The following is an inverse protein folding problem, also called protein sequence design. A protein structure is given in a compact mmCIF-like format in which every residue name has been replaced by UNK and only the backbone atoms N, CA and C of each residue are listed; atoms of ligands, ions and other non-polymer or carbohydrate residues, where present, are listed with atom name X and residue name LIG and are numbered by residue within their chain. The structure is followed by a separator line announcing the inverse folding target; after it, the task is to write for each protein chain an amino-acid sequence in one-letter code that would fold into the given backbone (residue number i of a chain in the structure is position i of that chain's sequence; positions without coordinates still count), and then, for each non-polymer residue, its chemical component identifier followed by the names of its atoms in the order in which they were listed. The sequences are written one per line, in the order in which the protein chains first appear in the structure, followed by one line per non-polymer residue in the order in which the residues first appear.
data_IF_049875690299
#
_entry.id   IF_049875690299
#
_cell.length_a   1.000
_cell.length_b   1.000
_cell.length_c   1.000
_cell.angle_alpha   90.00
_cell.angle_beta   90.00
_cell.angle_gamma   90.00
#
_symmetry.space_group_name_H-M   'P 1'
#
loop_
_entity.id
_entity.type
_entity.pdbx_description
1 polymer ?
#
# COMPACT_ATOMS: atom_id res chain seq x y z
N UNK A 1 -5.01 4.63 15.02
CA UNK A 1 -6.66 4.46 13.93
C UNK A 1 -6.68 2.73 13.16
N UNK A 2 -7.77 2.10 13.48
CA UNK A 2 -7.90 0.88 13.27
C UNK A 2 -8.47 1.19 11.76
N UNK A 3 -8.16 0.77 10.49
CA UNK A 3 -8.53 1.25 9.25
C UNK A 3 -9.17 -0.11 9.05
N UNK A 4 -10.73 -0.25 9.16
CA UNK A 4 -11.60 -0.88 9.16
C UNK A 4 -11.71 -1.25 7.30
N UNK A 5 -10.74 -2.28 7.01
CA UNK A 5 -11.40 -2.62 4.98
C UNK A 5 -11.91 -3.47 5.43
N UNK A 6 -12.63 -3.11 3.98
CA UNK A 6 -13.59 -4.71 3.69
C UNK A 6 -12.76 -5.96 3.77
N UNK A 7 -13.82 -7.14 3.60
CA UNK A 7 -13.13 -8.47 3.23
C UNK A 7 -12.29 -8.59 2.17
N UNK A 8 -11.18 -9.07 2.39
CA UNK A 8 -10.15 -9.63 1.60
C UNK A 8 -9.26 -8.30 0.91
N UNK A 9 -9.16 -7.44 2.00
CA UNK A 9 -8.39 -6.13 2.02
C UNK A 9 -7.91 -5.86 3.25
N UNK A 10 -6.53 -5.15 2.92
CA UNK A 10 -5.65 -4.94 4.09
C UNK A 10 -5.43 -3.51 3.99
N UNK A 11 -5.11 -2.69 5.32
CA UNK A 11 -5.04 -1.60 5.42
C UNK A 11 -3.20 -1.70 4.94
N UNK A 12 -2.95 -0.91 4.10
CA UNK A 12 -1.45 -0.26 3.76
C UNK A 12 -1.08 1.32 3.39
N UNK A 13 -0.21 1.31 3.94
CA UNK A 13 0.59 2.75 4.39
C UNK A 13 1.08 2.76 2.95
N UNK A 14 1.07 4.31 2.42
CA UNK A 14 1.52 4.88 1.26
C UNK A 14 2.89 6.29 1.86
N UNK A 15 3.72 5.28 1.38
CA UNK A 15 5.16 6.97 2.02
C UNK A 15 4.39 7.85 1.61
N UNK A 16 4.58 8.69 2.85
CA UNK A 16 4.58 10.42 2.48
C UNK A 16 2.83 10.76 1.99
N UNK A 17 1.86 10.04 2.71
CA UNK A 17 0.43 10.05 2.54
C UNK A 17 0.00 9.23 3.50
N UNK A 18 -1.56 8.63 3.65
CA UNK A 18 -1.83 7.93 4.73
C UNK A 18 -2.00 6.45 4.18
N UNK A 19 -2.98 6.13 4.91
CA UNK A 19 -3.62 4.15 4.50
C UNK A 19 -4.56 4.19 4.15
N UNK A 20 -4.33 3.15 2.90
CA UNK A 20 -5.16 3.47 2.56
C UNK A 20 -5.80 1.51 2.39
N UNK A 21 -7.29 1.04 1.71
CA UNK A 21 -7.44 -0.57 1.86
C UNK A 21 -7.23 -0.77 0.52
N UNK A 22 -6.54 -2.29 0.17
CA UNK A 22 -6.24 -2.85 -0.88
C UNK A 22 -6.41 -4.13 -0.78
N UNK A 23 -6.60 -4.88 -2.15
CA UNK A 23 -6.72 -5.97 -1.94
C UNK A 23 -5.22 -7.32 -1.36
N UNK A 24 -5.73 -7.94 -0.95
CA UNK A 24 -4.28 -8.86 -0.45
C UNK A 24 -4.35 -9.37 -1.73
N UNK A 25 -2.97 -10.13 -1.87
CA UNK A 25 -1.78 -9.51 -1.30
C UNK A 25 -1.31 -8.44 -1.14
N UNK A 26 -1.03 -7.18 0.09
CA UNK A 26 -0.55 -5.88 0.13
C UNK A 26 0.66 -6.14 -0.27
N UNK A 27 1.58 -4.80 -0.17
CA UNK A 27 2.69 -4.50 -0.59
C UNK A 27 3.27 -3.86 0.78
N UNK A 28 3.87 -4.80 1.58
CA UNK A 28 4.35 -4.69 3.46
C UNK A 28 5.50 -5.77 3.22
N UNK A 29 6.18 -5.14 4.09
CA UNK A 29 7.26 -6.02 5.06
C UNK A 29 8.17 -6.53 3.95
N UNK A 30 7.74 -8.20 3.83
CA UNK A 30 8.36 -9.22 2.56
C UNK A 30 7.84 -9.21 1.59
N UNK A 31 6.18 -8.77 1.68
CA UNK A 31 5.56 -9.32 0.47
C UNK A 31 5.99 -8.37 -0.90
N UNK A 32 6.63 -9.52 -1.48
CA UNK A 32 6.47 -8.79 -2.94
C UNK A 32 6.38 -10.17 -4.00
N UNK A 33 5.73 -9.72 -5.09
CA UNK A 33 4.80 -8.56 -5.49
C UNK A 33 3.46 -8.54 -4.57
N UNK A 34 3.16 -7.15 -4.08
CA UNK A 34 1.95 -6.94 -3.15
C UNK A 34 1.37 -5.85 -4.20
N UNK A 35 -0.20 -5.56 -3.71
CA UNK A 35 -1.36 -4.85 -4.31
C UNK A 35 -0.42 -3.02 -3.58
N UNK A 36 -0.79 -2.25 -4.40
CA UNK A 36 -0.32 -0.73 -3.47
C UNK A 36 -1.53 -0.16 -4.16
N UNK A 37 -1.90 0.67 -3.40
CA UNK A 37 -2.81 1.39 -4.01
C UNK A 37 -3.09 2.61 -4.69
N UNK A 38 -4.11 2.49 -5.70
CA UNK A 38 -3.89 3.62 -7.15
C UNK A 38 -4.85 4.61 -6.84
N UNK A 39 -4.91 5.66 -7.95
CA UNK A 39 -5.64 6.64 -8.27
C UNK A 39 -7.21 6.38 -7.82
N UNK A 40 -7.38 5.54 -8.41
CA UNK A 40 -8.95 5.00 -8.28
C UNK A 40 -9.17 4.78 -6.89
N UNK A 41 -8.19 4.96 -5.61
CA UNK A 41 -8.73 5.17 -4.24
C UNK A 41 -8.39 6.46 -3.70
N UNK A 42 -8.11 7.12 -4.29
CA UNK A 42 -8.17 9.00 -3.80
C UNK A 42 -6.66 9.44 -3.86
N UNK A 43 -5.93 8.59 -4.35
CA UNK A 43 -4.35 8.68 -4.82
C UNK A 43 -4.11 9.84 -6.20
N UNK A 44 -3.78 10.74 -5.88
CA UNK A 44 -3.34 11.86 -7.37
C UNK A 44 -2.98 10.81 -8.50
N UNK A 45 -2.06 9.61 -8.28
CA UNK A 45 -1.56 9.11 -9.13
C UNK A 45 -1.22 7.25 -8.40
N UNK A 46 -0.79 6.37 -9.64
CA UNK A 46 -0.84 5.05 -8.80
C UNK A 46 0.29 4.78 -7.73
N UNK A 47 0.69 3.77 -6.90
CA UNK A 47 1.89 3.75 -6.38
C UNK A 47 2.33 2.45 -6.54
N UNK A 48 3.90 2.29 -6.64
CA UNK A 48 4.45 1.14 -6.72
C UNK A 48 4.93 0.56 -5.62
N UNK A 49 5.00 -0.87 -5.53
CA UNK A 49 5.80 -1.54 -3.96
C UNK A 49 6.94 -1.51 -4.08
N UNK A 50 7.71 -0.97 -3.83
CA UNK A 50 9.37 -0.89 -3.73
C UNK A 50 9.99 -0.52 -2.56
N UNK A 51 11.05 -1.21 -2.83
CA UNK A 51 11.61 -1.56 -1.26
C UNK A 51 12.06 0.09 -0.09
N UNK A 52 12.01 0.42 0.44
CA UNK A 52 11.72 1.74 0.96
C UNK A 52 13.64 1.46 2.17
N UNK A 53 13.73 2.36 2.29
CA UNK A 53 15.11 2.61 3.39
C UNK A 53 14.93 1.77 4.52
N UNK A 54 14.17 1.15 4.92
CA UNK A 54 14.23 0.46 5.90
C UNK A 54 14.33 -1.45 5.33
N UNK A 55 15.08 -1.41 4.20
CA UNK A 55 14.59 -2.89 4.08
C UNK A 55 13.47 -3.57 3.64
N UNK A 56 12.50 -3.05 3.49
CA UNK A 56 11.28 -3.76 3.78
C UNK A 56 10.19 -2.96 2.49
N UNK A 57 9.68 -3.84 1.83
CA UNK A 57 8.41 -3.61 0.75
C UNK A 57 7.55 -2.47 1.67
N UNK A 58 7.07 -1.51 0.93
CA UNK A 58 6.09 -0.50 0.94
C UNK A 58 5.68 -0.06 -0.37
N UNK A 59 4.38 0.55 -0.27
CA UNK A 59 3.69 1.93 -1.71
C UNK A 59 4.58 3.04 -1.62
N UNK A 60 4.88 3.39 -2.55
CA UNK A 60 5.62 4.38 -2.99
C UNK A 60 5.18 5.62 -4.31
N UNK A 61 5.04 6.58 -4.53
CA UNK A 61 4.92 7.29 -5.78
C UNK A 61 6.39 6.90 -6.62
N UNK A 62 6.02 6.52 -7.54
CA UNK A 62 7.17 6.38 -9.13
C UNK A 62 8.00 7.74 -8.84
#
# INVERSE_FOLDING_TARGET
DVLNCPADSAPVSVVGDKYYCVKQPVCSGKAFPGNCPGKAQGLAQNTVCSVLSTNVYGCTFP
#
